data_IF_259637837923
#
_entry.id   IF_259637837923
#
_cell.length_a   1.000
_cell.length_b   1.000
_cell.length_c   1.000
_cell.angle_alpha   90.00
_cell.angle_beta   90.00
_cell.angle_gamma   90.00
#
_symmetry.space_group_name_H-M   'P 1'
#
loop_
_entity.id
_entity.type
_entity.pdbx_description
1 polymer ?
#
# COMPACT_ATOMS: atom_id res chain seq x y z
N UNK A 1 -11.07 12.19 1.54
CA UNK A 1 -9.67 11.54 0.92
C UNK A 1 -9.26 9.94 1.69
N UNK A 2 -9.20 9.07 1.10
CA UNK A 2 -9.05 7.73 1.66
C UNK A 2 -7.19 7.75 1.61
N UNK A 3 -6.32 8.33 2.66
CA UNK A 3 -5.10 8.43 2.60
C UNK A 3 -4.45 7.35 3.52
N UNK A 4 -3.73 6.33 3.03
CA UNK A 4 -3.32 5.08 3.34
C UNK A 4 -2.52 5.36 4.46
N UNK A 5 -2.86 4.61 5.46
CA UNK A 5 -2.23 4.87 6.84
C UNK A 5 -2.30 2.95 6.66
N UNK A 6 -0.92 3.31 7.98
CA UNK A 6 -1.10 1.49 8.50
C UNK A 6 -0.63 1.79 10.43
N UNK A 7 -0.46 1.05 10.65
CA UNK A 7 -0.06 0.34 12.51
C UNK A 7 1.60 0.67 12.38
N UNK A 8 2.58 1.21 11.85
CA UNK A 8 3.57 1.98 12.10
C UNK A 8 3.41 3.44 12.22
N UNK A 9 2.31 4.07 11.99
CA UNK A 9 1.43 5.31 11.72
C UNK A 9 1.04 5.87 13.37
N UNK A 10 0.28 4.59 14.01
CA UNK A 10 0.34 5.29 15.60
C UNK A 10 1.14 5.31 16.58
N UNK A 11 1.96 5.37 16.97
CA UNK A 11 3.03 5.58 17.69
C UNK A 11 3.61 6.69 17.38
N UNK A 12 3.93 7.38 16.43
CA UNK A 12 4.18 9.16 15.82
C UNK A 12 3.15 10.07 15.80
N UNK A 13 1.84 9.36 15.46
CA UNK A 13 0.93 10.20 15.83
C UNK A 13 0.82 10.50 16.86
N UNK A 14 0.70 9.72 18.52
CA UNK A 14 0.44 10.44 19.70
C UNK A 14 1.34 10.66 19.85
N UNK A 15 3.05 10.43 19.90
CA UNK A 15 3.98 11.62 20.14
C UNK A 15 3.64 12.76 19.64
N UNK A 16 2.94 13.01 18.26
CA UNK A 16 2.42 14.52 17.81
C UNK A 16 1.31 14.93 18.71
N UNK A 17 0.79 14.31 18.87
CA UNK A 17 -0.61 14.89 19.82
C UNK A 17 -0.29 15.35 21.45
N UNK A 18 0.95 14.52 21.66
CA UNK A 18 1.34 15.13 22.72
C UNK A 18 2.48 16.02 23.14
N UNK A 19 3.08 16.50 21.65
CA UNK A 19 3.68 17.24 21.50
C UNK A 19 5.19 17.15 21.99
N UNK A 20 5.43 16.02 21.49
CA UNK A 20 7.17 15.47 21.77
C UNK A 20 7.14 15.13 20.65
N UNK A 21 8.84 15.01 20.51
CA UNK A 21 9.22 15.10 19.59
C UNK A 21 9.03 13.43 18.58
N UNK A 22 9.02 13.45 17.13
CA UNK A 22 8.88 11.81 16.61
C UNK A 22 10.93 11.58 16.63
N UNK A 23 11.13 10.30 16.60
CA UNK A 23 12.42 10.17 16.49
C UNK A 23 12.47 9.68 14.77
N UNK A 24 13.56 9.82 14.32
CA UNK A 24 13.82 9.60 13.06
C UNK A 24 14.09 8.04 12.43
N UNK A 25 14.16 7.43 13.19
CA UNK A 25 13.99 5.73 13.15
C UNK A 25 12.70 5.36 12.81
N UNK A 26 11.63 5.68 13.24
CA UNK A 26 10.49 5.63 13.14
C UNK A 26 9.68 5.11 11.62
N UNK A 27 9.44 3.87 11.33
CA UNK A 27 9.32 3.69 9.82
C UNK A 27 7.35 4.57 9.47
N UNK A 28 6.66 4.33 10.34
CA UNK A 28 5.61 5.65 10.45
C UNK A 28 5.99 6.77 10.16
N UNK A 29 4.55 7.95 10.11
CA UNK A 29 4.79 9.47 9.98
C UNK A 29 3.13 9.69 10.77
N UNK A 30 2.96 10.60 11.85
CA UNK A 30 1.94 11.22 12.15
C UNK A 30 0.58 11.43 10.92
N UNK A 31 -0.41 10.67 11.28
CA UNK A 31 -1.68 10.87 10.41
C UNK A 31 -2.33 12.27 11.13
N UNK A 32 -1.95 13.14 10.28
CA UNK A 32 -2.27 15.03 10.32
C UNK A 32 -3.72 15.08 10.02
N UNK A 33 -3.94 14.54 9.13
CA UNK A 33 -5.37 14.31 8.17
C UNK A 33 -6.28 14.07 9.51
N UNK A 34 -5.99 13.28 10.45
CA UNK A 34 -7.38 12.49 11.01
C UNK A 34 -6.94 13.41 12.67
N UNK A 35 -6.64 14.72 12.61
CA UNK A 35 -6.53 15.41 13.64
C UNK A 35 -7.16 16.43 13.23
N UNK A 36 -7.92 16.81 14.00
CA UNK A 36 -9.01 18.19 14.19
C UNK A 36 -8.01 19.84 13.67
N UNK A 37 -8.47 20.68 12.46
CA UNK A 37 -7.96 21.64 12.32
C UNK A 37 -6.24 21.98 11.86
N UNK A 38 -5.94 20.70 11.05
CA UNK A 38 -4.36 20.22 10.50
C UNK A 38 -5.15 20.29 8.78
N UNK A 39 -4.40 21.10 8.13
CA UNK A 39 -4.38 21.00 6.84
C UNK A 39 -4.28 19.76 6.31
N UNK A 40 -4.87 18.81 4.80
CA UNK A 40 -4.63 17.54 4.72
C UNK A 40 -3.46 17.11 4.08
N UNK A 41 -2.55 16.30 4.98
CA UNK A 41 -1.46 15.78 3.35
C UNK A 41 -1.76 15.60 2.66
N UNK A 42 -0.82 15.96 1.79
CA UNK A 42 -1.00 15.76 -0.40
C UNK A 42 -1.27 14.76 -0.48
N UNK A 43 -2.43 14.56 -1.64
CA UNK A 43 -2.78 12.92 -2.55
C UNK A 43 -1.68 12.31 -2.63
N UNK A 44 -1.91 11.07 -1.93
CA UNK A 44 -0.55 10.48 -2.29
C UNK A 44 -1.01 9.63 -3.75
N UNK A 45 0.46 9.78 -4.32
CA UNK A 45 0.76 8.42 -5.82
C UNK A 45 0.22 6.59 -5.46
N UNK A 46 -0.09 6.71 -5.76
CA UNK A 46 -0.07 5.11 -6.19
C UNK A 46 0.37 4.59 -7.08
N UNK A 47 1.17 3.37 -6.60
CA UNK A 47 2.11 2.68 -7.30
C UNK A 47 2.09 0.78 -7.55
N UNK A 48 1.83 0.36 -8.07
CA UNK A 48 1.18 -0.99 -8.61
C UNK A 48 2.55 -1.40 -8.72
N UNK A 49 3.26 -2.49 -8.29
CA UNK A 49 4.41 -3.52 -8.65
C UNK A 49 3.95 -4.74 -8.85
N UNK A 50 3.59 -5.41 -9.91
CA UNK A 50 3.17 -6.85 -10.68
C UNK A 50 4.59 -7.72 -10.79
N UNK A 51 4.17 -9.04 -10.61
CA UNK A 51 5.59 -10.16 -10.96
C UNK A 51 4.48 -10.97 -11.35
N UNK A 52 5.29 -11.74 -12.20
CA UNK A 52 4.57 -13.42 -12.92
C UNK A 52 5.57 -13.90 -12.76
N UNK A 53 5.06 -15.45 -12.48
CA UNK A 53 6.01 -16.44 -12.40
C UNK A 53 5.43 -17.35 -13.32
N UNK A 54 5.27 -18.52 -13.95
CA UNK A 54 5.14 -20.03 -14.69
C UNK A 54 5.99 -20.90 -14.28
N UNK A 55 5.39 -22.12 -13.28
CA UNK A 55 5.95 -23.34 -13.16
C UNK A 55 5.02 -23.99 -12.99
N UNK A 56 5.36 -25.35 -13.73
CA UNK A 56 4.78 -26.63 -13.69
C UNK A 56 2.82 -26.46 -14.48
N UNK A 57 2.90 -26.11 -15.49
CA UNK A 57 1.89 -25.24 -16.19
C UNK A 57 0.66 -24.62 -15.37
N UNK A 58 1.25 -24.15 -14.42
CA UNK A 58 0.61 -22.75 -13.73
C UNK A 58 1.08 -21.51 -13.62
N UNK A 59 0.48 -20.32 -13.36
CA UNK A 59 1.03 -18.99 -13.87
C UNK A 59 0.59 -18.90 -11.72
N UNK A 60 1.76 -17.91 -11.57
CA UNK A 60 1.81 -17.41 -10.44
C UNK A 60 1.30 -15.52 -10.81
N UNK A 61 0.67 -14.99 -10.33
CA UNK A 61 0.64 -13.73 -10.28
C UNK A 61 0.83 -13.21 -8.58
N UNK A 62 1.58 -12.28 -8.91
CA UNK A 62 1.76 -11.28 -7.68
C UNK A 62 1.49 -9.48 -7.97
N UNK A 63 0.74 -9.10 -7.08
CA UNK A 63 0.33 -7.77 -7.29
C UNK A 63 0.38 -6.88 -5.92
N UNK A 64 1.66 -6.04 -5.92
CA UNK A 64 2.02 -5.29 -4.72
C UNK A 64 1.56 -3.69 -5.01
N UNK A 65 0.50 -3.09 -4.04
CA UNK A 65 0.07 -1.83 -4.65
C UNK A 65 0.59 -1.01 -3.24
N UNK A 66 1.29 -0.14 -3.57
CA UNK A 66 2.06 1.24 -2.65
C UNK A 66 1.04 2.52 -2.66
N UNK A 67 0.71 2.90 -1.30
CA UNK A 67 0.45 4.52 -1.32
C UNK A 67 1.75 5.23 -1.13
N UNK A 68 2.19 6.02 -2.10
CA UNK A 68 3.31 7.10 -1.47
C UNK A 68 3.24 8.44 -1.06
N UNK A 69 3.73 8.92 0.12
CA UNK A 69 3.16 9.60 0.07
C UNK A 69 4.20 11.44 -0.20
N UNK A 70 3.99 12.66 0.28
CA UNK A 70 4.98 13.91 0.02
C UNK A 70 5.78 13.16 1.00
N UNK A 71 7.07 13.21 0.99
CA UNK A 71 7.72 13.16 2.13
C UNK A 71 8.66 11.80 1.65
N UNK A 72 8.79 10.75 0.37
CA UNK A 72 9.00 9.92 0.75
C UNK A 72 8.68 7.99 1.14
N UNK A 73 7.65 8.44 1.69
CA UNK A 73 7.54 6.94 2.61
C UNK A 73 6.43 6.20 1.96
N UNK A 74 6.47 5.23 1.69
CA UNK A 74 5.84 4.21 0.58
C UNK A 74 4.94 3.38 2.43
N UNK A 75 3.23 3.28 2.07
CA UNK A 75 2.96 2.13 2.63
C UNK A 75 2.33 1.45 1.39
N UNK A 76 2.44 -0.20 2.27
CA UNK A 76 2.27 -1.36 1.64
C UNK A 76 -0.04 -1.32 1.27
N UNK A 77 0.02 -0.97 0.37
CA UNK A 77 -1.82 -1.08 0.77
C UNK A 77 -2.68 -2.26 0.18
N UNK A 78 -2.15 -3.15 -0.76
CA UNK A 78 -2.80 -4.01 -0.97
C UNK A 78 -1.57 -4.88 -1.22
N UNK A 79 -1.70 -6.40 -1.13
CA UNK A 79 -1.12 -7.46 -1.62
C UNK A 79 -1.86 -8.32 -2.04
N UNK A 80 -1.85 -9.14 -3.21
CA UNK A 80 -2.92 -9.58 -4.45
C UNK A 80 -2.05 -11.03 -4.64
N UNK A 81 -2.70 -11.79 -4.54
CA UNK A 81 -1.30 -13.35 -5.18
C UNK A 81 -2.90 -14.20 -5.98
N UNK A 82 -2.10 -14.60 -6.85
CA UNK A 82 -3.47 -15.60 -7.73
C UNK A 82 -2.75 -16.67 -8.44
N UNK A 83 -2.99 -17.63 -8.39
CA UNK A 83 -3.01 -18.99 -9.36
C UNK A 83 -3.79 -19.23 -10.17
N UNK A 84 -3.09 -19.54 -11.53
CA UNK A 84 -4.34 -19.58 -12.34
C UNK A 84 -3.45 -20.89 -13.05
N UNK A 85 -4.04 -21.96 -13.26
CA UNK A 85 -3.90 -23.36 -13.67
C UNK A 85 -3.86 -22.77 -15.36
N UNK A 86 -2.50 -23.28 -16.35
CA UNK A 86 -2.85 -22.46 -17.77
C UNK A 86 -3.26 -23.26 -18.82
N UNK A 87 -3.80 -24.25 -18.54
CA UNK A 87 -4.68 -24.83 -19.29
C UNK A 87 -6.31 -24.85 -19.38
N UNK A 88 -6.68 -23.41 -18.01
CA UNK A 88 -7.42 -22.70 -18.27
C UNK A 88 -7.61 -21.24 -18.92
N UNK A 89 -6.44 -21.18 -19.28
CA UNK A 89 -6.12 -19.92 -19.87
C UNK A 89 -6.31 -20.08 -21.30
N UNK A 90 -5.95 -21.00 -22.17
CA UNK A 90 -6.46 -21.92 -23.68
C UNK A 90 -7.88 -21.88 -23.99
N UNK A 91 -8.69 -21.95 -22.93
CA UNK A 91 -10.21 -22.06 -23.37
C UNK A 91 -10.67 -20.81 -23.97
N UNK A 92 -11.49 -21.31 -25.42
CA UNK A 92 -12.03 -19.84 -26.17
C UNK A 92 -12.92 -19.47 -25.99
N UNK A 93 -13.27 -19.63 -24.40
CA UNK A 93 -14.81 -18.38 -23.61
C UNK A 93 -14.40 -17.61 -23.30
N UNK A 94 -13.36 -17.00 -22.89
CA UNK A 94 -13.04 -15.88 -22.21
C UNK A 94 -12.83 -14.65 -23.08
N UNK A 95 -13.90 -14.74 -23.47
CA UNK A 95 -14.72 -13.23 -24.47
C UNK A 95 -16.03 -13.14 -24.55
N UNK A 96 -16.61 -12.67 -23.63
CA UNK A 96 -17.93 -12.51 -23.83
C UNK A 96 -18.23 -11.24 -22.54
#
# INVERSE_FOLDING_TARGET
>A
LDIPTGHPDLAPTFLRVLGLPIPGHMQGRAIVEALAGTEAAGVPEVEVIEATRDLEGVRYRQALTFGRMPGGHAHLVAAEAERVDLAALESPLATA
#
